data_IF_794321086917
#
_entry.id   IF_794321086917
#
_cell.length_a   1.000
_cell.length_b   1.000
_cell.length_c   1.000
_cell.angle_alpha   90.00
_cell.angle_beta   90.00
_cell.angle_gamma   90.00
#
_symmetry.space_group_name_H-M   'P 1'
#
loop_
_entity.id
_entity.type
_entity.pdbx_description
1 polymer ?
#
# COMPACT_ATOMS: atom_id res chain seq x y z
N UNK A 1 37.67 26.03 -33.61
CA UNK A 1 37.24 26.54 -32.37
C UNK A 1 35.56 26.52 -31.82
N UNK A 2 34.48 26.27 -32.62
CA UNK A 2 33.50 25.62 -32.63
C UNK A 2 32.90 24.22 -31.93
N UNK A 3 33.58 23.36 -32.96
CA UNK A 3 33.79 22.44 -32.54
C UNK A 3 34.14 21.67 -31.39
N UNK A 4 34.98 22.55 -30.84
CA UNK A 4 35.41 21.61 -29.63
C UNK A 4 34.22 22.77 -28.40
N UNK A 5 33.63 23.59 -28.31
CA UNK A 5 32.59 24.17 -27.42
C UNK A 5 31.59 23.31 -27.64
N UNK A 6 31.38 22.67 -28.90
CA UNK A 6 29.80 21.76 -28.85
C UNK A 6 30.27 20.65 -28.08
N UNK A 7 31.49 19.88 -28.13
CA UNK A 7 32.06 18.74 -27.52
C UNK A 7 31.84 18.86 -26.09
N UNK A 8 32.16 20.28 -25.41
CA UNK A 8 32.30 19.96 -24.24
C UNK A 8 30.86 20.47 -23.63
N UNK A 9 29.85 21.10 -24.40
CA UNK A 9 28.43 21.48 -23.98
C UNK A 9 27.83 19.81 -23.85
N UNK A 10 27.86 19.04 -24.96
CA UNK A 10 27.48 18.01 -25.12
C UNK A 10 28.19 16.71 -23.58
N UNK A 11 29.16 17.03 -23.02
CA UNK A 11 30.10 16.48 -22.19
C UNK A 11 29.16 17.10 -20.92
N UNK A 12 28.90 17.85 -20.82
CA UNK A 12 28.43 18.90 -19.41
C UNK A 12 26.67 18.29 -19.53
N UNK A 13 26.12 18.58 -20.44
CA UNK A 13 24.56 18.10 -20.63
C UNK A 13 24.46 16.28 -20.52
N UNK A 14 25.39 15.50 -20.59
CA UNK A 14 25.89 14.36 -20.52
C UNK A 14 26.02 14.13 -18.92
N UNK A 15 27.04 14.88 -18.71
CA UNK A 15 27.51 14.75 -17.22
C UNK A 15 25.60 15.02 -16.11
N UNK A 16 25.54 16.09 -16.33
CA UNK A 16 24.17 16.83 -15.76
C UNK A 16 22.97 15.75 -15.77
N UNK A 17 22.64 14.81 -17.00
CA UNK A 17 21.74 13.89 -16.79
C UNK A 17 21.95 12.69 -16.19
N UNK A 18 23.45 12.93 -16.17
CA UNK A 18 23.88 11.24 -15.69
C UNK A 18 23.72 11.59 -13.98
N UNK A 19 23.69 12.87 -13.46
CA UNK A 19 23.83 13.13 -12.07
C UNK A 19 22.50 13.21 -12.02
N UNK A 20 21.76 13.97 -12.45
CA UNK A 20 19.89 13.57 -12.27
C UNK A 20 19.38 12.46 -11.87
N UNK A 21 19.86 11.12 -12.96
CA UNK A 21 19.36 10.00 -13.08
C UNK A 21 19.81 9.13 -11.92
N UNK A 22 21.28 9.41 -11.72
CA UNK A 22 21.70 9.01 -10.00
C UNK A 22 20.88 9.64 -9.21
N UNK A 23 20.69 10.59 -8.86
CA UNK A 23 19.81 11.61 -7.77
C UNK A 23 18.52 11.03 -7.56
N UNK A 24 17.64 10.84 -8.85
CA UNK A 24 16.23 10.23 -8.95
C UNK A 24 16.11 8.48 -8.82
N UNK A 25 17.02 7.71 -9.00
CA UNK A 25 17.49 6.65 -8.44
C UNK A 25 17.25 6.35 -6.81
N UNK A 26 18.57 7.53 -6.23
CA UNK A 26 19.02 7.35 -4.82
C UNK A 26 17.58 8.04 -4.44
N UNK A 27 16.55 9.00 -4.53
CA UNK A 27 15.67 9.38 -4.20
C UNK A 27 14.33 8.57 -3.78
N UNK A 28 14.14 7.28 -4.91
CA UNK A 28 13.36 6.67 -4.89
C UNK A 28 13.38 5.11 -4.50
N UNK A 29 14.93 5.19 -4.04
CA UNK A 29 14.79 4.33 -3.01
C UNK A 29 14.43 4.84 -1.57
N UNK A 30 14.74 5.56 -1.13
CA UNK A 30 14.78 6.40 -0.23
C UNK A 30 13.12 6.37 0.61
N UNK A 31 12.29 6.88 -0.28
CA UNK A 31 11.10 6.82 -0.40
C UNK A 31 10.45 5.52 -0.34
N UNK A 32 10.75 4.11 -0.87
CA UNK A 32 10.48 3.11 -0.95
C UNK A 32 10.73 2.58 0.42
N UNK A 33 12.06 2.37 1.12
CA UNK A 33 12.91 2.22 2.12
C UNK A 33 11.60 2.84 3.41
N UNK A 34 11.30 3.89 3.26
CA UNK A 34 10.51 4.69 4.17
C UNK A 34 9.45 4.46 4.10
N UNK A 35 8.42 3.73 2.63
CA UNK A 35 7.43 3.45 2.75
C UNK A 35 7.13 1.85 3.28
N UNK A 36 8.49 1.17 3.41
CA UNK A 36 8.28 -0.21 3.95
C UNK A 36 9.06 0.05 5.39
N UNK A 37 9.52 0.39 5.75
CA UNK A 37 9.44 1.01 7.13
C UNK A 37 7.94 0.94 7.88
N UNK A 38 6.91 2.26 7.30
CA UNK A 38 5.86 2.66 7.82
C UNK A 38 4.32 1.30 7.16
N UNK A 39 4.57 0.93 6.58
CA UNK A 39 4.10 -0.52 6.41
C UNK A 39 4.57 -1.67 7.30
N UNK A 40 5.74 -1.94 7.91
CA UNK A 40 5.87 -2.91 8.68
C UNK A 40 5.38 -2.41 10.02
N UNK A 41 5.37 -0.78 10.37
CA UNK A 41 5.28 -0.75 11.71
C UNK A 41 3.66 -0.75 11.93
N UNK A 42 2.49 -0.61 10.84
CA UNK A 42 1.35 -0.77 10.86
C UNK A 42 1.14 -1.51 10.78
N UNK A 43 1.33 -2.82 9.81
CA UNK A 43 1.19 -4.23 10.47
C UNK A 43 1.65 -5.09 11.33
N UNK A 44 2.69 -4.61 12.07
CA UNK A 44 2.81 -4.63 13.93
C UNK A 44 1.47 -4.02 14.41
N UNK A 45 1.18 -3.06 14.64
CA UNK A 45 0.74 -1.98 15.43
C UNK A 45 -0.82 -3.03 15.23
N UNK A 46 -1.11 -3.47 13.71
CA UNK A 46 -2.46 -3.84 13.21
C UNK A 46 -2.08 -5.68 14.59
N UNK A 47 -1.48 -6.24 14.23
CA UNK A 47 -1.44 -7.64 15.32
C UNK A 47 -1.35 -7.41 16.85
N UNK A 48 -0.67 -5.86 16.95
CA UNK A 48 -0.57 -5.88 18.55
C UNK A 48 -2.03 -5.65 19.06
N UNK A 49 -3.11 -4.58 17.70
CA UNK A 49 -4.57 -4.69 18.16
C UNK A 49 -5.34 -5.61 18.29
N UNK A 50 -4.97 -6.72 17.54
CA UNK A 50 -5.64 -7.75 17.49
C UNK A 50 -5.16 -9.28 16.67
N UNK A 51 -5.42 -9.77 17.25
CA UNK A 51 -4.32 -10.95 17.41
C UNK A 51 -5.15 -11.41 16.49
N UNK A 52 -6.36 -11.79 15.99
CA UNK A 52 -6.92 -12.60 14.66
C UNK A 52 -6.35 -11.85 13.29
N UNK A 53 -5.92 -10.69 13.46
CA UNK A 53 -5.33 -10.37 11.85
C UNK A 53 -3.90 -10.48 11.35
N UNK A 54 -4.02 -10.88 10.63
CA UNK A 54 -2.55 -10.97 9.91
C UNK A 54 -2.21 -9.91 8.71
N UNK A 55 -1.34 -9.25 9.02
CA UNK A 55 -0.97 -8.26 8.05
C UNK A 55 0.46 -8.60 7.38
N UNK A 56 0.79 -8.39 6.12
CA UNK A 56 2.18 -8.85 5.23
C UNK A 56 2.14 -7.66 4.56
N UNK A 57 3.57 -6.87 4.77
CA UNK A 57 4.12 -6.31 3.87
C UNK A 57 4.42 -6.93 2.73
N UNK A 58 4.34 -6.50 1.16
CA UNK A 58 5.28 -7.09 0.00
C UNK A 58 5.96 -6.02 -0.77
N UNK A 59 7.04 -6.39 -1.22
CA UNK A 59 7.63 -5.55 -1.77
C UNK A 59 8.15 -5.71 -2.77
N UNK A 60 7.24 -5.71 -4.12
CA UNK A 60 7.72 -5.80 -5.40
C UNK A 60 8.29 -4.42 -6.44
N UNK A 61 7.24 -4.56 -7.29
CA UNK A 61 7.26 -3.06 -7.89
C UNK A 61 6.47 -2.13 -6.40
N UNK A 62 5.52 -1.91 -6.29
CA UNK A 62 4.92 -0.98 -5.62
C UNK A 62 5.11 -1.67 -3.92
N UNK A 63 4.59 -0.81 -2.89
CA UNK A 63 5.08 -1.10 -1.81
C UNK A 63 3.57 -1.63 -1.05
N UNK A 64 3.30 -3.20 -0.91
CA UNK A 64 1.91 -3.54 -0.30
C UNK A 64 1.49 -3.65 0.77
N UNK A 65 0.83 -3.51 1.36
CA UNK A 65 0.32 -4.07 3.04
C UNK A 65 -1.04 -5.04 2.59
N UNK A 66 -0.67 -6.72 2.61
CA UNK A 66 -2.18 -7.44 2.54
C UNK A 66 -2.46 -7.71 3.74
N UNK A 67 -3.39 -7.41 4.33
CA UNK A 67 -4.57 -7.67 5.49
C UNK A 67 -5.44 -8.87 5.30
N UNK A 68 -5.68 -9.71 6.13
CA UNK A 68 -6.74 -11.01 6.18
C UNK A 68 -6.92 -11.51 7.82
N UNK A 69 -7.99 -12.05 7.83
CA UNK A 69 -7.97 -12.74 9.52
C UNK A 69 -7.68 -14.46 9.53
N UNK A 70 -6.83 -14.48 10.57
CA UNK A 70 -5.66 -15.82 10.68
C UNK A 70 -6.31 -17.12 10.70
N UNK A 71 -7.50 -17.12 11.45
CA UNK A 71 -9.05 -18.23 11.61
C UNK A 71 -9.47 -18.43 10.40
N UNK A 72 -9.43 -17.73 9.27
CA UNK A 72 -10.21 -17.64 7.96
C UNK A 72 -10.02 -19.30 7.40
N UNK A 73 -10.83 -20.19 7.60
CA UNK A 73 -10.80 -21.68 6.88
C UNK A 73 -11.23 -21.19 5.51
N UNK A 74 -10.78 -19.66 4.56
CA UNK A 74 -10.98 -20.26 3.12
C UNK A 74 -11.55 -18.96 2.53
N UNK A 75 -12.69 -17.92 3.50
CA UNK A 75 -13.64 -17.12 2.78
C UNK A 75 -13.31 -15.57 3.50
N UNK A 76 -12.53 -15.31 4.55
CA UNK A 76 -12.12 -13.90 5.20
C UNK A 76 -12.25 -12.94 3.79
N UNK A 77 -13.15 -11.50 3.75
CA UNK A 77 -12.30 -10.62 3.68
C UNK A 77 -10.65 -10.22 3.57
N UNK A 78 -10.08 -9.35 2.24
CA UNK A 78 -8.63 -9.21 2.71
C UNK A 78 -8.58 -7.88 2.16
N UNK A 79 -7.96 -7.11 2.67
CA UNK A 79 -7.84 -5.72 2.38
C UNK A 79 -6.30 -5.41 1.84
N UNK A 80 -5.71 -5.22 1.08
CA UNK A 80 -4.86 -4.61 0.06
C UNK A 80 -4.59 -3.35 -0.07
N UNK A 81 -3.45 -2.78 0.40
CA UNK A 81 -2.90 -1.47 0.28
C UNK A 81 -2.26 -1.51 -0.71
N UNK A 82 -1.84 -0.64 -1.68
CA UNK A 82 -0.89 -0.21 -2.52
C UNK A 82 -0.41 1.25 -2.74
N UNK A 83 0.54 1.10 -2.24
CA UNK A 83 1.42 2.71 -2.15
C UNK A 83 2.40 2.38 -3.48
N UNK A 84 1.89 3.16 -4.25
CA UNK A 84 2.82 4.02 -5.39
C UNK A 84 3.50 5.23 -5.13
N UNK A 85 4.99 5.14 -6.19
CA UNK A 85 5.30 6.30 -5.73
C UNK A 85 5.86 6.62 -6.78
N UNK A 86 6.25 7.80 -7.38
CA UNK A 86 6.85 8.31 -8.25
C UNK A 86 7.88 10.13 -7.94
N UNK A 87 8.84 9.55 -7.39
CA UNK A 87 9.66 10.88 -7.10
C UNK A 87 9.20 11.06 -5.27
N UNK A 88 8.82 12.22 -4.85
CA UNK A 88 8.01 12.70 -3.77
C UNK A 88 6.36 12.51 -3.67
N UNK A 89 6.33 12.25 -4.80
CA UNK A 89 4.86 12.00 -4.82
C UNK A 89 4.31 10.43 -4.63
N UNK A 90 3.37 10.16 -3.62
CA UNK A 90 2.97 9.19 -2.90
C UNK A 90 1.40 8.82 -3.41
N UNK A 91 1.12 8.13 -3.96
CA UNK A 91 -1.06 7.31 -4.42
C UNK A 91 -1.06 6.19 -3.38
N UNK A 92 -1.22 5.92 -2.59
CA UNK A 92 -2.01 5.14 -1.18
C UNK A 92 -3.39 4.83 -1.97
N UNK A 93 -3.69 3.64 -2.46
CA UNK A 93 -4.85 3.24 -2.75
C UNK A 93 -5.22 1.93 -1.67
N UNK A 94 -6.25 1.79 -1.29
CA UNK A 94 -6.78 0.60 -0.66
C UNK A 94 -7.82 -0.28 -1.64
N UNK A 95 -8.02 -1.62 -1.64
CA UNK A 95 -8.81 -2.31 -2.47
C UNK A 95 -9.17 -3.58 -1.65
N UNK A 96 -10.19 -3.79 -1.83
CA UNK A 96 -10.92 -5.26 -1.03
C UNK A 96 -10.64 -6.65 -2.13
N UNK A 97 -9.62 -6.79 -3.12
CA UNK A 97 -9.39 -8.14 -3.67
C UNK A 97 -11.08 -8.54 -4.13
N UNK A 98 -12.14 -7.69 -4.85
CA UNK A 98 -12.76 -8.20 -5.21
C UNK A 98 -13.85 -9.45 -4.75
N UNK A 99 -14.07 -9.17 -3.57
CA UNK A 99 -14.90 -10.25 -2.46
C UNK A 99 -16.45 -9.73 -3.21
N UNK A 100 -16.92 -10.91 -3.33
CA UNK A 100 -18.59 -10.82 -3.63
C UNK A 100 -19.51 -11.57 -2.52
N UNK A 101 -20.08 -10.72 -2.04
CA UNK A 101 -20.60 -11.39 -0.76
C UNK A 101 -21.99 -12.49 -2.08
N UNK A 102 -21.61 -14.65 -0.99
CA UNK A 102 -22.24 -14.95 -1.77
C UNK A 102 -23.52 -15.24 -0.22
N UNK A 103 -24.33 -14.81 -0.15
CA UNK A 103 -25.53 -14.94 0.90
C UNK A 103 -25.66 -15.73 1.60
N UNK A 104 -25.87 -17.10 0.72
CA UNK A 104 -26.11 -18.84 1.04
C UNK A 104 -24.77 -19.48 1.50
N UNK A 105 -23.43 -19.02 1.80
CA UNK A 105 -22.44 -19.29 1.87
C UNK A 105 -21.53 -19.34 2.86
N UNK A 106 -20.89 -17.64 2.98
CA UNK A 106 -20.28 -16.80 3.66
C UNK A 106 -21.11 -15.61 3.87
N UNK A 107 -21.18 -15.48 5.31
CA UNK A 107 -22.49 -14.64 6.26
C UNK A 107 -22.60 -13.13 5.44
N UNK A 108 -23.51 -12.50 6.02
CA UNK A 108 -23.80 -11.32 5.44
C UNK A 108 -22.29 -10.09 6.02
N UNK A 109 -21.61 -10.10 5.02
CA UNK A 109 -20.23 -9.45 5.78
C UNK A 109 -20.04 -8.01 4.59
N UNK A 110 -21.40 -7.57 4.21
CA UNK A 110 -21.88 -6.48 3.29
C UNK A 110 -21.20 -6.02 1.90
N UNK A 111 -21.73 -4.92 1.51
CA UNK A 111 -21.41 -4.50 0.36
C UNK A 111 -20.32 -3.62 0.70
N UNK A 112 -19.04 -3.53 -0.67
CA UNK A 112 -17.68 -3.17 -0.25
C UNK A 112 -17.67 -1.57 -0.68
N UNK A 113 -16.46 -1.37 -0.82
CA UNK A 113 -15.58 -0.56 -1.65
C UNK A 113 -14.76 -0.81 -2.52
N UNK A 114 -15.25 -0.14 -3.93
CA UNK A 114 -14.92 0.13 -5.25
C UNK A 114 -13.10 1.04 -4.99
N UNK A 115 -11.75 0.24 -5.42
CA UNK A 115 -10.38 1.54 -5.42
C UNK A 115 -10.83 2.50 -4.64
N UNK A 116 -10.57 2.73 -3.25
CA UNK A 116 -10.46 3.67 -2.72
C UNK A 116 -8.99 4.68 -2.48
N UNK A 117 -8.84 5.57 -3.42
CA UNK A 117 -7.64 7.42 -3.02
C UNK A 117 -7.74 7.01 -1.35
N UNK A 118 -6.44 6.58 -0.49
CA UNK A 118 -6.96 6.36 0.93
C UNK A 118 -5.84 7.79 1.32
N UNK A 119 -4.49 8.54 0.19
CA UNK A 119 -3.49 8.89 0.59
C UNK A 119 -3.16 9.37 -0.96
N UNK A 120 -3.13 10.63 -1.12
CA UNK A 120 -2.30 11.35 -2.46
C UNK A 120 -1.63 12.57 -2.49
N UNK A 121 -0.53 12.61 -2.12
CA UNK A 121 0.38 13.74 -2.01
C UNK A 121 1.57 13.24 -1.60
N UNK A 122 2.41 14.38 -1.10
CA UNK A 122 4.15 14.01 -0.99
C UNK A 122 4.21 13.29 -0.13
N UNK A 123 5.97 12.53 0.34
CA UNK A 123 5.44 11.67 1.47
C UNK A 123 5.69 12.39 2.90
N UNK A 124 4.51 11.51 3.75
CA UNK A 124 4.18 11.98 4.70
C UNK A 124 3.79 10.86 5.87
N UNK A 125 4.67 10.85 6.67
CA UNK A 125 4.38 9.29 7.83
C UNK A 125 3.11 9.51 8.59
N UNK A 126 3.45 10.88 8.97
CA UNK A 126 2.39 10.45 9.97
C UNK A 126 0.75 10.65 9.18
N UNK A 127 0.34 11.50 7.84
CA UNK A 127 -0.73 11.15 7.55
C UNK A 127 -0.98 9.88 6.31
N UNK A 128 -0.04 9.43 6.08
CA UNK A 128 -0.11 8.29 5.33
C UNK A 128 -0.65 7.07 6.64
N UNK A 129 0.00 7.20 7.44
CA UNK A 129 -0.38 6.33 9.18
C UNK A 129 -2.07 6.82 8.77
N UNK A 130 -2.32 7.64 9.21
CA UNK A 130 -3.45 8.03 9.83
C UNK A 130 -4.65 8.12 9.19
N UNK A 131 -4.20 7.79 7.22
CA UNK A 131 -4.98 7.33 6.32
C UNK A 131 -5.52 5.87 6.10
N UNK A 132 -4.20 4.73 6.44
CA UNK A 132 -4.05 3.87 6.62
C UNK A 132 -5.05 3.56 8.05
N UNK A 133 -4.99 3.63 9.27
CA UNK A 133 -5.04 3.49 10.39
C UNK A 133 -6.91 3.52 9.94
N UNK A 134 -7.30 5.02 9.80
CA UNK A 134 -8.63 5.44 9.96
C UNK A 134 -9.56 4.42 8.38
N UNK A 135 -8.76 4.09 7.57
CA UNK A 135 -9.41 3.14 6.61
C UNK A 135 -9.61 1.98 7.07
N UNK A 136 -8.43 0.92 7.03
CA UNK A 136 -8.24 -0.09 7.31
C UNK A 136 -8.46 -0.71 8.30
N UNK A 137 -8.43 -0.01 10.23
CA UNK A 137 -9.12 -0.57 11.13
C UNK A 137 -11.02 -0.31 11.07
N UNK A 138 -11.25 0.80 11.19
CA UNK A 138 -12.48 1.02 10.48
C UNK A 138 -13.09 0.23 9.56
N UNK A 139 -12.20 -0.17 8.40
CA UNK A 139 -12.60 -1.52 7.24
C UNK A 139 -13.17 -2.62 8.33
N UNK A 140 -12.04 -3.28 9.07
CA UNK A 140 -12.01 -4.28 10.00
C UNK A 140 -12.91 -4.35 10.97
N UNK A 141 -13.39 -3.39 11.96
CA UNK A 141 -14.25 -2.76 13.22
C UNK A 141 -15.04 -3.59 12.49
N UNK A 142 -15.87 -3.03 10.97
CA UNK A 142 -17.05 -2.64 10.82
C UNK A 142 -17.11 -4.34 10.28
N UNK A 143 -15.92 -4.78 9.60
CA UNK A 143 -16.25 -6.44 9.69
C UNK A 143 -16.32 -7.34 10.54
N UNK A 144 -15.91 -7.01 11.57
CA UNK A 144 -15.74 -7.69 12.90
C UNK A 144 -17.26 -7.15 13.69
N UNK A 145 -18.25 -6.12 13.82
CA UNK A 145 -19.38 -5.84 14.36
C UNK A 145 -20.49 -6.70 13.59
N UNK A 146 -20.53 -6.86 11.92
CA UNK A 146 -21.27 -7.18 11.21
C UNK A 146 -20.99 -8.27 10.49
N UNK A 147 -20.26 -8.91 10.08
CA UNK A 147 -19.50 -10.05 9.39
C UNK A 147 -20.22 -11.00 10.36
N UNK A 148 -21.00 -11.99 9.76
CA UNK A 148 -21.66 -13.61 10.35
C UNK A 148 -20.32 -14.42 9.67
N UNK A 149 -19.50 -14.85 10.11
CA UNK A 149 -18.65 -16.00 9.73
C UNK A 149 -19.06 -17.29 8.69
N UNK A 150 -20.60 -17.19 8.81
CA UNK A 150 -21.11 -18.13 8.00
C UNK A 150 -20.80 -19.43 8.41
N UNK A 151 -21.72 -20.28 8.47
CA UNK A 151 -20.99 -22.19 8.44
C UNK A 151 -20.07 -22.17 7.35
N UNK A 152 -19.03 -23.03 7.42
CA UNK A 152 -17.94 -23.72 6.89
C UNK A 152 -18.48 -24.17 5.81
N UNK A 153 -18.56 -24.90 4.70
CA UNK A 153 -18.53 -25.60 3.94
C UNK A 153 -18.58 -26.52 3.96
N UNK A 154 -19.49 -27.53 3.60
CA UNK A 154 -19.92 -28.89 4.20
C UNK A 154 -18.96 -29.63 3.10
#
# INVERSE_FOLDING_TARGET
MEHFEEQLTRIRDRSESLNAASHFVTSQTEVKENLVRLFNEIARTLHESDPNLEAKVITTKDVELAVAFLNSHFYSPRCKVTAKYDGDNIDVRAIDEFWKQSPNANGLWGDWIDEQIIYQGPFSDGQIRNAMEKTVLAWYKRLKENGDPGLAPQ
#
